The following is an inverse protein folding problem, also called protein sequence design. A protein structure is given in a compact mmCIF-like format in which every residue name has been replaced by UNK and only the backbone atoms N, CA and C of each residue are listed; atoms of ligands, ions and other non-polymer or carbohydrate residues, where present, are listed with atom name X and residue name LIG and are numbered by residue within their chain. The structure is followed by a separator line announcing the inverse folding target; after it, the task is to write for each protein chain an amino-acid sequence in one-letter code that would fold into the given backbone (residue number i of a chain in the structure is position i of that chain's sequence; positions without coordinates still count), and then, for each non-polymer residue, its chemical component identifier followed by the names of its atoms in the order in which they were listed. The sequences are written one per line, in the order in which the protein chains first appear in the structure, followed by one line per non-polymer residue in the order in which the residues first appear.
data_IF_245931093900
#
_entry.id   IF_245931093900
#
_cell.length_a   1.000
_cell.length_b   1.000
_cell.length_c   1.000
_cell.angle_alpha   90.00
_cell.angle_beta   90.00
_cell.angle_gamma   90.00
#
_symmetry.space_group_name_H-M   'P 1'
#
loop_
_entity.id
_entity.type
_entity.pdbx_description
1 polymer ?
#
# COMPACT_ATOMS: atom_id res chain seq x y z
N UNK A 1 2.02 -21.75 -14.57
CA UNK A 1 3.19 -20.49 -15.77
C UNK A 1 3.93 -20.16 -16.76
N UNK A 2 4.15 -20.39 -17.94
CA UNK A 2 5.09 -20.64 -18.48
C UNK A 2 6.59 -19.60 -17.83
N UNK A 3 7.75 -20.26 -18.32
CA UNK A 3 8.89 -19.40 -17.95
C UNK A 3 8.96 -18.26 -19.23
N UNK A 4 8.99 -16.96 -18.51
CA UNK A 4 9.40 -16.10 -19.66
C UNK A 4 10.30 -15.80 -20.33
N UNK A 5 11.06 -16.39 -20.49
CA UNK A 5 12.59 -16.73 -21.66
C UNK A 5 12.60 -17.93 -22.48
N UNK A 6 13.07 -18.11 -23.14
CA UNK A 6 13.21 -18.86 -24.45
C UNK A 6 14.97 -19.67 -24.37
N UNK A 7 14.99 -21.26 -23.89
CA UNK A 7 16.14 -21.73 -23.54
C UNK A 7 17.38 -21.28 -24.59
N UNK A 8 17.44 -21.03 -25.45
CA UNK A 8 18.40 -20.70 -26.89
C UNK A 8 19.26 -19.16 -26.18
N UNK A 9 17.94 -18.52 -25.85
CA UNK A 9 18.33 -17.07 -25.50
C UNK A 9 19.18 -16.92 -23.97
N UNK A 10 19.04 -18.03 -22.94
CA UNK A 10 19.65 -17.88 -22.12
C UNK A 10 21.04 -19.21 -22.38
N UNK A 11 21.42 -19.88 -23.16
CA UNK A 11 22.07 -21.45 -23.30
C UNK A 11 23.62 -19.54 -23.91
N UNK A 12 22.80 -18.83 -24.95
CA UNK A 12 23.85 -18.03 -25.49
C UNK A 12 23.88 -16.55 -24.88
N UNK A 13 23.13 -16.74 -23.79
CA UNK A 13 23.64 -15.36 -22.76
C UNK A 13 23.43 -13.97 -23.71
N UNK A 14 22.10 -14.19 -24.63
CA UNK A 14 21.51 -12.76 -25.36
C UNK A 14 20.05 -13.08 -24.59
N UNK A 15 19.73 -11.39 -24.59
CA UNK A 15 18.72 -10.85 -23.88
C UNK A 15 18.89 -10.21 -22.63
N UNK A 16 19.92 -11.72 -21.76
CA UNK A 16 19.41 -11.73 -20.23
C UNK A 16 20.86 -11.71 -19.79
N UNK A 17 21.34 -10.25 -19.18
CA UNK A 17 22.78 -10.51 -17.91
C UNK A 17 23.38 -12.00 -17.97
N UNK A 18 24.80 -12.32 -18.02
CA UNK A 18 25.58 -12.92 -17.35
C UNK A 18 25.71 -13.16 -16.15
N UNK A 19 25.14 -12.03 -15.51
CA UNK A 19 25.21 -12.31 -13.55
C UNK A 19 23.98 -13.16 -13.05
N UNK A 20 22.92 -13.07 -14.00
CA UNK A 20 21.33 -13.64 -14.11
C UNK A 20 21.33 -15.14 -14.22
N UNK A 21 22.13 -15.63 -15.03
CA UNK A 21 22.67 -17.10 -15.26
C UNK A 21 23.26 -17.82 -14.89
N UNK A 22 22.92 -19.34 -14.42
CA UNK A 22 23.87 -20.24 -13.48
C UNK A 22 23.63 -21.57 -14.03
N UNK A 23 24.66 -22.08 -15.32
CA UNK A 23 24.83 -23.26 -15.66
C UNK A 23 25.42 -24.14 -14.55
N UNK A 24 24.64 -25.56 -14.59
CA UNK A 24 25.22 -26.31 -13.66
C UNK A 24 24.99 -27.45 -14.37
N UNK A 25 26.18 -28.33 -14.18
CA UNK A 25 26.75 -30.08 -15.28
C UNK A 25 25.45 -30.83 -14.72
N UNK A 26 25.12 -30.80 -13.51
CA UNK A 26 24.62 -32.14 -13.35
C UNK A 26 23.70 -31.16 -12.02
N UNK A 27 22.97 -32.38 -11.23
CA UNK A 27 21.84 -32.26 -10.29
C UNK A 27 22.89 -31.98 -9.07
N UNK A 28 22.92 -30.82 -8.13
CA UNK A 28 23.65 -30.43 -6.63
C UNK A 28 22.99 -29.70 -5.57
N UNK A 29 21.94 -30.51 -5.08
CA UNK A 29 20.95 -30.00 -4.51
C UNK A 29 21.42 -28.77 -3.18
N UNK A 30 22.13 -28.67 -3.07
CA UNK A 30 22.76 -27.52 -1.65
C UNK A 30 23.82 -26.72 -2.50
N UNK A 31 24.44 -26.54 -3.69
CA UNK A 31 24.86 -25.87 -4.07
C UNK A 31 23.55 -25.01 -5.03
N UNK A 32 22.80 -26.04 -5.68
CA UNK A 32 21.44 -25.01 -6.17
C UNK A 32 20.77 -24.07 -5.72
N UNK A 33 20.27 -25.09 -4.28
CA UNK A 33 19.54 -24.19 -3.19
C UNK A 33 20.31 -22.33 -2.95
N UNK A 34 21.40 -22.76 -2.69
CA UNK A 34 22.07 -21.88 -2.04
C UNK A 34 21.89 -20.45 -3.33
N UNK A 35 22.13 -20.93 -4.67
CA UNK A 35 21.65 -19.95 -6.19
C UNK A 35 20.36 -19.95 -6.07
N UNK A 36 19.68 -20.15 -5.57
CA UNK A 36 18.12 -20.16 -5.66
C UNK A 36 18.06 -18.93 -4.34
N UNK A 37 18.06 -19.53 -3.33
CA UNK A 37 18.19 -18.40 -2.61
C UNK A 37 19.04 -17.11 -2.42
N UNK A 38 20.24 -17.14 -2.70
CA UNK A 38 20.76 -15.79 -3.60
C UNK A 38 19.94 -15.20 -5.21
N UNK A 39 19.06 -15.60 -5.95
CA UNK A 39 18.40 -15.15 -6.60
C UNK A 39 17.14 -14.36 -6.21
N UNK A 40 16.47 -14.89 -5.26
CA UNK A 40 15.17 -15.11 -4.71
C UNK A 40 15.38 -13.46 -3.75
N UNK A 41 16.94 -13.25 -3.32
CA UNK A 41 17.30 -12.21 -2.56
C UNK A 41 17.56 -11.71 -3.25
N UNK A 42 17.95 -10.94 -4.55
CA UNK A 42 17.93 -10.11 -5.52
C UNK A 42 18.70 -8.99 -5.04
N UNK A 43 20.19 -8.88 -4.42
CA UNK A 43 20.34 -7.94 -3.75
C UNK A 43 20.66 -7.05 -4.35
N UNK A 44 20.81 -6.95 -6.24
CA UNK A 44 21.75 -6.09 -7.02
C UNK A 44 20.17 -5.41 -7.63
N UNK A 45 18.63 -5.89 -7.07
CA UNK A 45 17.54 -5.30 -8.01
C UNK A 45 17.30 -6.01 -9.61
N UNK A 46 18.19 -6.92 -9.72
CA UNK A 46 17.93 -7.28 -11.23
C UNK A 46 16.56 -7.85 -11.79
N UNK A 47 16.05 -8.60 -10.78
CA UNK A 47 14.54 -9.31 -10.73
C UNK A 47 15.26 -10.84 -10.75
N UNK A 48 16.37 -11.38 -10.23
CA UNK A 48 16.40 -12.79 -9.70
C UNK A 48 17.04 -13.41 -11.33
N UNK A 49 16.90 -14.68 -11.25
CA UNK A 49 17.91 -15.38 -12.00
C UNK A 49 17.27 -16.46 -12.95
N UNK A 50 18.30 -17.32 -13.51
CA UNK A 50 18.29 -18.82 -13.77
C UNK A 50 18.99 -19.37 -13.59
N UNK A 51 18.61 -20.47 -13.57
CA UNK A 51 19.55 -22.01 -13.26
C UNK A 51 19.67 -22.82 -14.33
N UNK A 52 20.50 -23.31 -15.26
CA UNK A 52 20.09 -24.39 -16.02
C UNK A 52 20.74 -25.58 -15.60
N UNK A 53 20.53 -26.63 -15.28
CA UNK A 53 20.99 -27.97 -14.81
C UNK A 53 21.17 -28.76 -16.34
N UNK A 54 22.30 -29.97 -16.14
CA UNK A 54 22.43 -29.93 -17.33
C UNK A 54 23.28 -29.66 -18.18
N UNK A 55 23.61 -28.36 -18.18
CA UNK A 55 24.62 -27.16 -19.06
C UNK A 55 26.02 -27.66 -18.19
N UNK A 56 27.11 -27.48 -19.29
CA UNK A 56 28.56 -27.14 -19.03
C UNK A 56 28.61 -25.43 -19.07
N UNK A 57 29.19 -24.46 -18.41
CA UNK A 57 30.29 -23.53 -19.36
C UNK A 57 31.13 -23.98 -19.95
N UNK A 58 30.86 -22.96 -20.89
CA UNK A 58 32.55 -22.71 -21.93
C UNK A 58 33.47 -21.71 -21.44
N UNK A 59 34.75 -22.37 -20.63
CA UNK A 59 36.12 -21.74 -20.01
C UNK A 59 36.31 -20.01 -20.70
N UNK A 60 36.04 -20.06 -21.52
CA UNK A 60 36.52 -18.74 -22.73
C UNK A 60 35.40 -17.96 -22.79
N UNK A 61 34.21 -18.09 -23.43
CA UNK A 61 33.44 -17.30 -23.54
C UNK A 61 31.98 -17.45 -22.32
N UNK A 62 32.24 -18.27 -20.99
CA UNK A 62 31.21 -18.52 -20.31
C UNK A 62 29.34 -18.54 -20.82
N UNK A 63 29.06 -19.15 -22.31
CA UNK A 63 28.40 -19.50 -23.00
C UNK A 63 28.02 -21.05 -22.47
N UNK A 64 26.89 -21.32 -22.82
CA UNK A 64 26.76 -22.72 -22.76
C UNK A 64 27.76 -23.59 -23.49
N UNK A 65 28.38 -24.92 -23.34
CA UNK A 65 29.04 -25.84 -23.90
C UNK A 65 27.97 -26.58 -25.19
N UNK A 66 27.93 -26.92 -26.16
CA UNK A 66 27.65 -27.59 -27.23
C UNK A 66 28.41 -29.14 -27.37
N UNK A 67 27.30 -30.09 -27.89
CA UNK A 67 26.43 -30.31 -26.98
C UNK A 67 26.20 -30.34 -25.73
N UNK A 68 25.36 -29.88 -25.15
CA UNK A 68 24.87 -30.04 -23.43
C UNK A 68 25.30 -31.40 -23.20
N UNK A 69 25.36 -31.19 -21.76
CA UNK A 69 25.83 -32.70 -21.23
C UNK A 69 24.02 -33.27 -20.34
N UNK A 70 23.08 -32.56 -20.16
CA UNK A 70 21.46 -33.15 -20.63
C UNK A 70 21.62 -33.85 -18.60
N UNK A 71 20.43 -34.67 -18.36
CA UNK A 71 19.94 -34.76 -17.43
C UNK A 71 19.42 -35.78 -17.92
N UNK A 72 19.51 -37.30 -17.09
CA UNK A 72 18.70 -38.34 -17.75
C UNK A 72 17.50 -38.30 -17.24
N UNK A 73 16.71 -38.84 -18.04
CA UNK A 73 14.79 -38.51 -18.08
C UNK A 73 14.44 -39.63 -16.47
N UNK A 74 14.97 -40.20 -16.05
CA UNK A 74 14.67 -41.19 -14.68
C UNK A 74 15.00 -40.18 -13.45
N UNK A 75 15.92 -39.45 -13.47
CA UNK A 75 16.60 -38.44 -12.56
C UNK A 75 15.46 -37.44 -12.33
N UNK A 76 14.95 -36.71 -13.59
CA UNK A 76 13.76 -35.69 -13.32
C UNK A 76 13.20 -36.17 -12.67
N UNK A 77 12.15 -36.86 -12.38
CA UNK A 77 11.01 -36.69 -11.62
C UNK A 77 11.78 -36.87 -10.52
N UNK A 78 12.72 -37.63 -10.22
CA UNK A 78 13.62 -37.61 -9.16
C UNK A 78 13.39 -36.32 -7.98
N UNK A 79 14.29 -35.38 -9.43
CA UNK A 79 14.71 -34.27 -8.79
C UNK A 79 13.61 -33.33 -8.23
N UNK A 80 12.41 -33.33 -9.37
CA UNK A 80 10.89 -32.75 -8.99
C UNK A 80 10.32 -32.98 -7.49
N UNK A 81 10.50 -34.18 -7.71
CA UNK A 81 10.10 -34.67 -6.06
C UNK A 81 10.73 -34.30 -5.04
N UNK A 82 12.00 -34.53 -5.07
CA UNK A 82 12.68 -33.67 -4.01
C UNK A 82 12.99 -32.48 -3.61
N UNK A 83 12.52 -31.81 -4.85
CA UNK A 83 12.97 -30.26 -4.67
C UNK A 83 11.02 -29.66 -4.04
N UNK A 84 10.21 -30.30 -3.92
CA UNK A 84 9.11 -30.09 -2.97
C UNK A 84 9.85 -30.34 -1.50
N UNK A 85 10.40 -30.69 -1.22
CA UNK A 85 10.66 -31.04 0.17
C UNK A 85 12.13 -30.31 1.06
N UNK A 86 12.61 -29.62 -0.24
CA UNK A 86 13.68 -28.91 -0.31
C UNK A 86 13.28 -27.07 -0.56
N UNK A 87 12.26 -27.07 -1.03
CA UNK A 87 12.10 -25.42 -1.07
C UNK A 87 11.40 -25.30 0.43
N UNK A 88 10.90 -26.39 1.13
CA UNK A 88 10.49 -25.84 2.61
C UNK A 88 11.55 -25.81 3.94
N UNK A 89 12.80 -25.62 2.87
CA UNK A 89 14.06 -25.52 3.51
C UNK A 89 15.13 -23.95 3.48
N UNK A 90 13.91 -23.50 2.63
CA UNK A 90 13.69 -21.76 2.25
C UNK A 90 13.24 -20.91 3.46
N UNK A 91 13.55 -20.05 4.06
CA UNK A 91 12.65 -19.13 4.73
C UNK A 91 12.89 -18.25 4.82
N UNK A 92 11.92 -16.73 4.25
CA UNK A 92 10.45 -17.28 4.47
C UNK A 92 10.21 -17.94 3.68
N UNK A 93 9.22 -19.51 3.41
CA UNK A 93 9.32 -20.17 1.69
C UNK A 93 8.84 -19.57 0.80
N UNK A 94 10.31 -20.33 0.19
CA UNK A 94 9.92 -19.57 -2.01
C UNK A 94 10.06 -20.83 -2.75
N UNK A 95 9.56 -20.72 -3.35
CA UNK A 95 8.76 -22.00 -4.64
C UNK A 95 9.32 -21.14 -5.83
N UNK A 96 10.58 -22.09 -6.38
CA UNK A 96 10.96 -21.82 -7.87
C UNK A 96 9.69 -22.15 -8.84
N UNK A 97 10.08 -21.87 -9.89
CA UNK A 97 9.63 -22.48 -11.40
C UNK A 97 10.37 -23.31 -12.06
N UNK A 98 9.69 -24.10 -12.59
CA UNK A 98 10.86 -24.98 -13.28
C UNK A 98 10.41 -25.81 -14.07
N UNK A 99 10.68 -26.04 -15.07
CA UNK A 99 10.43 -26.64 -16.39
C UNK A 99 11.68 -27.58 -16.91
N UNK A 100 11.24 -28.18 -18.27
CA UNK A 100 11.97 -29.37 -18.57
C UNK A 100 11.72 -29.21 -20.23
N UNK A 101 13.00 -28.77 -20.64
CA UNK A 101 13.22 -28.61 -22.20
C UNK A 101 14.15 -29.61 -22.91
N UNK A 102 13.76 -29.68 -23.58
CA UNK A 102 15.09 -30.58 -24.96
C UNK A 102 16.14 -29.36 -25.55
N UNK A 103 17.16 -29.96 -25.57
CA UNK A 103 18.54 -29.40 -25.94
C UNK A 103 19.51 -30.13 -26.77
N UNK A 104 19.77 -30.25 -27.79
CA UNK A 104 20.55 -31.09 -28.55
C UNK A 104 20.02 -32.98 -27.95
N UNK A 105 18.90 -32.75 -28.52
CA UNK A 105 18.29 -34.16 -28.12
C UNK A 105 18.25 -34.47 -26.51
N UNK A 106 19.00 -34.43 -25.35
CA UNK A 106 18.89 -34.18 -24.63
C UNK A 106 17.62 -33.10 -23.59
N UNK A 107 17.14 -33.52 -22.35
CA UNK A 107 16.48 -33.02 -21.44
C UNK A 107 17.64 -32.15 -20.17
N UNK A 108 16.98 -30.90 -20.49
CA UNK A 108 17.96 -30.11 -19.63
C UNK A 108 16.65 -29.69 -18.19
N UNK A 109 16.98 -29.20 -17.50
CA UNK A 109 16.17 -28.59 -16.06
C UNK A 109 16.52 -27.02 -16.18
N UNK A 110 15.32 -26.18 -16.09
CA UNK A 110 15.64 -25.37 -16.36
C UNK A 110 14.58 -24.83 -14.82
N UNK A 111 15.43 -23.92 -13.86
CA UNK A 111 15.04 -23.48 -12.77
C UNK A 111 14.73 -21.73 -12.75
N UNK A 112 13.59 -21.52 -12.40
CA UNK A 112 13.53 -19.78 -12.66
C UNK A 112 13.14 -19.27 -11.48
N UNK A 113 13.68 -18.28 -11.02
CA UNK A 113 13.95 -17.74 -9.34
C UNK A 113 13.71 -16.27 -9.63
N UNK A 114 12.98 -15.80 -9.79
CA UNK A 114 12.17 -14.38 -9.96
C UNK A 114 12.68 -13.80 -8.12
N UNK A 115 12.35 -12.33 -8.47
CA UNK A 115 12.78 -11.67 -7.18
C UNK A 115 11.58 -11.90 -6.17
N UNK A 116 12.06 -12.50 -4.82
CA UNK A 116 11.16 -12.84 -3.49
C UNK A 116 10.63 -11.62 -3.23
N UNK A 117 9.31 -11.74 -2.92
CA UNK A 117 9.00 -10.61 -1.92
C UNK A 117 8.69 -10.36 -0.98
N UNK A 118 9.55 -11.61 -0.08
CA UNK A 118 9.69 -11.55 1.38
C UNK A 118 11.21 -11.39 1.64
N UNK A 119 11.74 -11.15 1.50
CA UNK A 119 13.14 -10.86 1.29
C UNK A 119 13.79 -10.24 2.81
N UNK A 120 14.77 -10.94 3.77
CA UNK A 120 15.68 -11.59 3.16
C UNK A 120 15.09 -13.10 3.33
N UNK A 121 15.67 -13.27 2.63
CA UNK A 121 15.48 -15.26 2.43
C UNK A 121 16.76 -16.29 2.97
N UNK A 122 16.87 -16.85 3.70
CA UNK A 122 18.00 -17.89 4.06
C UNK A 122 17.28 -19.09 3.77
N UNK A 123 18.55 -20.30 3.55
CA UNK A 123 18.38 -21.27 3.05
C UNK A 123 19.60 -22.21 4.27
N UNK A 124 19.04 -23.39 4.26
CA UNK A 124 20.32 -24.42 5.18
C UNK A 124 21.17 -24.73 4.25
N UNK A 125 22.47 -24.56 4.91
CA UNK A 125 23.80 -24.89 4.42
C UNK A 125 23.61 -26.22 3.53
N UNK A 126 23.14 -27.00 4.15
CA UNK A 126 22.55 -28.77 3.42
C UNK A 126 21.65 -29.16 3.40
N UNK A 127 20.59 -28.77 2.61
CA UNK A 127 19.33 -29.25 2.17
C UNK A 127 19.33 -30.78 2.11
N UNK A 128 20.39 -31.71 1.89
CA UNK A 128 20.37 -32.96 1.99
C UNK A 128 20.39 -33.39 3.50
N UNK A 129 21.13 -32.41 4.05
CA UNK A 129 21.40 -32.79 5.41
C UNK A 129 20.00 -32.98 6.49
N UNK A 130 20.13 -33.70 7.57
CA UNK A 130 18.66 -33.72 8.76
C UNK A 130 18.88 -32.18 9.50
N UNK A 131 17.88 -31.74 9.84
CA UNK A 131 17.41 -30.64 10.39
C UNK A 131 18.47 -29.66 11.59
N UNK A 132 19.55 -30.02 11.80
CA UNK A 132 20.72 -29.49 12.55
C UNK A 132 21.75 -28.84 11.71
N UNK A 133 21.94 -28.20 10.09
CA UNK A 133 22.50 -27.60 9.80
C UNK A 133 21.88 -26.32 9.70
N UNK A 134 22.69 -24.87 9.86
CA UNK A 134 22.31 -24.04 9.81
C UNK A 134 22.48 -23.36 8.71
N UNK A 135 20.97 -22.72 8.98
CA UNK A 135 20.70 -20.84 7.77
C UNK A 135 21.35 -20.31 7.68
N UNK A 136 21.47 -19.78 6.32
CA UNK A 136 22.30 -18.97 6.09
C UNK A 136 21.90 -17.73 5.05
N UNK A 137 21.64 -17.00 4.54
CA UNK A 137 22.02 -16.04 3.91
C UNK A 137 22.89 -16.00 2.64
N UNK A 138 22.49 -16.11 1.17
CA UNK A 138 23.21 -15.78 0.30
C UNK A 138 22.53 -14.65 -0.66
N UNK A 139 23.64 -14.23 -1.37
CA UNK A 139 23.53 -13.12 -2.82
C UNK A 139 24.58 -13.39 -3.38
N UNK A 140 23.64 -12.96 -4.70
CA UNK A 140 25.13 -12.68 -5.88
C UNK A 140 25.58 -11.50 -5.88
N UNK A 141 27.58 -11.99 -6.17
CA UNK A 141 28.15 -11.02 -6.73
C UNK A 141 28.71 -11.33 -7.75
N UNK A 142 28.47 -10.50 -8.60
CA UNK A 142 28.51 -10.82 -10.28
C UNK A 142 28.08 -12.14 -10.34
N UNK A 143 28.43 -13.33 -11.01
CA UNK A 143 28.20 -14.34 -10.88
C UNK A 143 28.25 -15.66 -10.16
N UNK A 144 29.05 -15.11 -9.23
CA UNK A 144 29.55 -16.10 -7.80
C UNK A 144 27.99 -16.18 -6.91
N UNK A 145 28.02 -17.18 -6.10
CA UNK A 145 26.67 -16.88 -5.21
C UNK A 145 27.62 -17.08 -3.58
N UNK A 146 27.65 -15.96 -2.74
CA UNK A 146 28.39 -15.75 -2.18
C UNK A 146 27.36 -15.70 -0.63
N UNK A 147 28.25 -15.96 0.20
CA UNK A 147 27.10 -16.07 1.82
C UNK A 147 27.11 -14.55 2.34
N UNK A 148 26.06 -13.95 2.38
CA UNK A 148 25.64 -12.63 3.15
C UNK A 148 25.92 -12.35 4.72
N UNK A 149 27.31 -12.38 5.14
CA UNK A 149 27.36 -11.59 6.31
C UNK A 149 27.66 -10.21 6.91
N UNK A 150 27.98 -10.16 8.11
CA UNK A 150 28.28 -8.40 8.07
C UNK A 150 27.50 -7.46 7.43
N UNK A 151 27.90 -6.84 7.16
CA UNK A 151 27.47 -5.22 6.66
C UNK A 151 26.70 -5.90 5.22
N UNK A 152 27.03 -6.60 4.63
CA UNK A 152 26.42 -7.00 3.21
C UNK A 152 24.62 -8.03 3.99
N UNK A 153 25.24 -8.36 4.95
CA UNK A 153 23.60 -9.03 5.60
C UNK A 153 22.66 -8.01 6.52
N UNK A 154 23.39 -6.73 6.72
CA UNK A 154 22.43 -5.81 7.66
C UNK A 154 22.09 -4.68 5.89
N UNK A 155 22.88 -4.64 4.92
CA UNK A 155 22.13 -4.08 3.51
C UNK A 155 21.55 -5.05 3.27
N UNK A 156 21.51 -6.08 3.00
CA UNK A 156 20.35 -7.19 2.80
C UNK A 156 19.02 -6.89 3.52
N UNK A 157 19.52 -7.01 4.76
CA UNK A 157 18.05 -6.72 5.80
C UNK A 157 17.19 -5.12 5.82
N UNK A 158 18.23 -4.21 5.17
CA UNK A 158 17.63 -2.71 5.40
C UNK A 158 17.08 -2.44 4.26
N UNK A 159 17.66 -3.31 2.58
CA UNK A 159 17.03 -3.79 1.40
C UNK A 159 15.69 -3.96 1.42
N UNK A 160 15.25 -5.06 2.71
CA UNK A 160 13.78 -6.04 2.63
C UNK A 160 12.82 -4.57 3.15
N UNK A 161 13.24 -3.70 3.90
CA UNK A 161 12.27 -3.00 4.70
C UNK A 161 12.09 -1.61 4.01
N UNK A 162 13.34 -1.32 3.40
CA UNK A 162 13.13 0.21 2.51
C UNK A 162 11.87 0.63 1.14
N UNK A 163 11.87 -0.76 0.50
CA UNK A 163 10.62 -0.57 -0.26
C UNK A 163 9.20 -0.32 0.13
N UNK A 164 8.64 0.32 0.06
CA UNK A 164 7.10 0.36 0.42
C UNK A 164 6.68 0.24 0.21
N UNK A 165 5.25 -0.74 0.71
CA UNK A 165 4.22 -1.61 0.69
C UNK A 165 4.01 -1.35 -0.71
N UNK A 166 2.94 -0.06 -1.10
CA UNK A 166 3.16 0.60 -2.62
C UNK A 166 3.47 0.78 -3.49
N UNK A 167 5.21 0.46 -3.25
CA UNK A 167 6.18 0.37 -4.51
C UNK A 167 6.01 -1.07 -4.60
N UNK A 168 5.58 -2.10 -4.46
CA UNK A 168 5.87 -3.12 -4.48
C UNK A 168 5.39 -3.91 -5.57
N UNK A 169 5.74 -4.41 -6.65
CA UNK A 169 5.75 -5.42 -7.50
C UNK A 169 4.42 -6.53 -6.82
N UNK A 170 3.25 -6.53 -7.72
CA UNK A 170 2.37 -8.00 -7.36
C UNK A 170 2.43 -8.92 -8.31
N UNK A 171 2.24 -9.76 -7.85
CA UNK A 171 2.23 -11.05 -9.46
C UNK A 171 0.84 -11.39 -9.45
N UNK A 172 -0.09 -11.09 -8.45
CA UNK A 172 -1.51 -11.35 -8.27
C UNK A 172 -1.96 -10.18 -9.42
N UNK A 173 -1.63 -8.73 -9.89
CA UNK A 173 -1.86 -7.74 -10.84
C UNK A 173 -1.51 -8.19 -11.86
N UNK A 174 -2.35 -8.64 -12.71
CA UNK A 174 -2.45 -8.43 -13.93
C UNK A 174 -2.44 -7.02 -14.73
N UNK A 175 -1.90 -6.46 -16.26
CA UNK A 175 -2.14 -5.15 -16.25
C UNK A 175 -3.66 -5.25 -16.95
N UNK A 176 -4.35 -6.22 -17.12
CA UNK A 176 -5.80 -6.02 -17.11
C UNK A 176 -6.90 -5.36 -16.07
N UNK A 177 -6.42 -5.47 -14.82
CA UNK A 177 -7.31 -4.81 -13.73
C UNK A 177 -7.10 -3.42 -13.73
N UNK A 178 -5.96 -2.89 -14.45
CA UNK A 178 -5.58 -1.48 -14.42
C UNK A 178 -6.48 -0.65 -15.41
N UNK A 179 -7.47 -0.08 -15.29
CA UNK A 179 -7.85 0.74 -15.68
C UNK A 179 -7.58 2.48 -16.64
N UNK A 180 -7.35 1.72 -18.37
CA UNK A 180 -7.03 2.75 -19.24
C UNK A 180 -7.90 3.96 -18.98
N UNK A 181 -9.35 3.54 -18.55
CA UNK A 181 -10.17 5.56 -18.08
C UNK A 181 -9.94 6.02 -17.06
N UNK A 182 -9.39 5.02 -15.88
CA UNK A 182 -8.82 5.87 -14.78
C UNK A 182 -7.48 6.63 -14.89
N UNK A 183 -6.38 5.66 -15.86
CA UNK A 183 -5.13 6.58 -16.12
C UNK A 183 -5.37 7.75 -16.84
N UNK A 184 -6.48 7.66 -17.80
CA UNK A 184 -6.50 9.29 -18.99
C UNK A 184 -7.24 9.99 -17.87
N UNK A 185 -8.09 9.77 -17.29
CA UNK A 185 -8.74 10.68 -16.31
C UNK A 185 -7.74 11.74 -14.90
N UNK A 186 -7.01 10.44 -14.94
CA UNK A 186 -5.94 10.91 -13.70
C UNK A 186 -5.19 11.96 -14.58
N UNK A 187 -4.49 11.50 -15.77
CA UNK A 187 -3.36 12.22 -16.22
C UNK A 187 -4.33 13.66 -16.94
N UNK A 188 -5.34 13.60 -16.94
CA UNK A 188 -5.85 15.16 -17.74
C UNK A 188 -6.26 16.08 -16.43
N UNK A 189 -6.64 15.36 -15.08
CA UNK A 189 -6.45 16.07 -13.92
C UNK A 189 -5.35 16.74 -13.64
N UNK A 190 -4.16 16.12 -13.64
CA UNK A 190 -2.76 16.79 -13.51
C UNK A 190 -2.56 17.01 -14.43
N UNK A 191 -2.52 17.69 -15.89
CA UNK A 191 -2.36 18.34 -17.05
C UNK A 191 -1.09 17.74 -17.63
N UNK A 192 -0.90 16.30 -17.55
CA UNK A 192 0.26 15.53 -17.91
C UNK A 192 0.62 15.64 -19.53
N UNK A 193 2.18 15.50 -19.68
CA UNK A 193 2.29 15.58 -21.22
C UNK A 193 1.65 14.74 -22.00
N UNK A 194 1.66 13.45 -21.15
CA UNK A 194 1.51 12.12 -21.73
C UNK A 194 0.11 11.74 -22.57
N UNK A 195 -1.26 12.60 -22.34
CA UNK A 195 -2.20 12.84 -22.59
C UNK A 195 -2.10 13.03 -24.10
N UNK A 196 -1.23 13.67 -24.64
CA UNK A 196 -1.18 14.00 -26.01
C UNK A 196 -0.31 12.96 -26.68
N UNK A 197 -0.21 12.31 -26.27
CA UNK A 197 0.42 10.54 -26.88
C UNK A 197 -0.07 9.55 -26.36
N UNK A 198 -1.31 9.51 -25.57
CA UNK A 198 -2.20 9.13 -24.93
C UNK A 198 -2.49 7.63 -25.64
N UNK A 199 -3.55 7.69 -27.22
CA UNK A 199 -3.54 7.03 -27.63
C UNK A 199 -2.79 6.12 -28.69
N UNK A 200 -1.42 6.62 -28.63
CA UNK A 200 -0.16 6.21 -29.38
C UNK A 200 0.73 4.86 -28.75
N UNK A 201 0.45 5.18 -26.94
CA UNK A 201 0.83 4.77 -26.57
C UNK A 201 0.04 3.34 -25.90
N UNK A 202 0.61 1.83 -25.44
CA UNK A 202 -0.02 0.73 -24.93
C UNK A 202 -0.12 1.00 -23.36
N UNK A 203 -1.20 0.20 -22.92
CA UNK A 203 -1.12 0.68 -21.52
C UNK A 203 -0.03 0.49 -20.39
N UNK A 204 0.97 -0.49 -21.16
CA UNK A 204 2.27 -0.83 -20.58
C UNK A 204 3.31 -0.19 -20.78
N UNK A 205 3.55 0.85 -21.92
CA UNK A 205 4.02 1.77 -22.10
C UNK A 205 3.63 2.98 -20.96
N UNK A 206 2.32 3.74 -20.62
CA UNK A 206 2.02 4.70 -20.37
C UNK A 206 2.48 4.16 -18.55
N UNK A 207 1.76 2.87 -18.39
CA UNK A 207 2.37 2.23 -16.91
C UNK A 207 3.64 2.58 -16.64
N UNK A 208 4.85 2.32 -17.45
CA UNK A 208 6.24 2.36 -17.32
C UNK A 208 6.66 4.01 -17.69
N UNK A 209 6.14 4.91 -18.43
CA UNK A 209 6.49 5.97 -18.29
C UNK A 209 6.36 6.75 -16.48
N UNK A 210 4.79 6.02 -16.53
CA UNK A 210 4.36 6.90 -15.06
C UNK A 210 4.88 6.05 -13.44
N UNK A 211 6.27 5.16 -13.96
CA UNK A 211 6.91 4.59 -12.93
C UNK A 211 5.91 3.84 -12.18
N UNK A 212 4.88 2.95 -12.49
CA UNK A 212 4.14 2.11 -12.06
C UNK A 212 4.29 0.08 -12.25
N UNK A 213 5.33 0.20 -12.87
CA UNK A 213 5.90 -1.36 -13.10
C UNK A 213 7.25 -1.31 -12.66
N UNK A 214 7.74 -2.62 -12.31
CA UNK A 214 8.99 -3.04 -11.30
C UNK A 214 9.44 -4.42 -12.26
N UNK A 215 10.70 -4.78 -12.00
CA UNK A 215 11.06 -5.83 -12.35
C UNK A 215 11.83 -5.68 -13.83
N UNK A 216 12.60 -7.23 -14.05
CA UNK A 216 13.08 -7.17 -15.50
C UNK A 216 12.40 -6.97 -16.66
N UNK A 217 13.17 -6.59 -17.90
CA UNK A 217 12.08 -6.59 -18.83
C UNK A 217 10.90 -7.78 -19.58
N UNK A 218 11.83 -8.92 -19.18
CA UNK A 218 10.78 -9.96 -19.82
C UNK A 218 9.79 -10.75 -18.78
N UNK A 219 9.85 -9.54 -17.38
CA UNK A 219 8.78 -9.45 -16.71
C UNK A 219 8.27 -8.52 -15.82
N UNK A 220 7.99 -7.76 -16.35
CA UNK A 220 7.22 -6.74 -15.36
C UNK A 220 6.23 -7.04 -14.88
N UNK A 221 6.30 -6.30 -12.95
CA UNK A 221 5.04 -6.59 -12.09
C UNK A 221 4.39 -5.58 -11.99
N UNK A 222 2.81 -4.87 -12.11
CA UNK A 222 2.47 -3.85 -11.60
C UNK A 222 2.59 -3.14 -9.94
N UNK A 223 3.38 -2.69 -10.01
CA UNK A 223 3.28 -1.84 -8.37
C UNK A 223 1.70 -1.84 -8.04
N UNK A 224 1.79 -1.88 -6.68
CA UNK A 224 0.54 -2.16 -5.55
C UNK A 224 -0.20 -0.72 -5.85
N UNK A 225 0.69 0.40 -5.74
CA UNK A 225 0.13 1.62 -6.06
C UNK A 225 -0.53 1.83 -7.28
N UNK A 226 -0.66 0.99 -8.58
CA UNK A 226 -0.82 0.80 -9.76
C UNK A 226 -2.42 0.52 -9.28
N UNK A 227 -2.45 -0.38 -8.77
CA UNK A 227 -4.07 -0.92 -8.23
C UNK A 227 -4.97 -0.05 -7.68
N UNK A 228 -4.00 0.66 -6.76
CA UNK A 228 -4.86 1.26 -5.59
C UNK A 228 -5.61 2.68 -6.52
N UNK A 229 -4.69 3.49 -7.22
CA UNK A 229 -5.16 4.46 -7.84
C UNK A 229 -6.23 3.74 -9.21
N UNK A 230 -5.59 2.81 -10.11
CA UNK A 230 -6.28 2.87 -10.96
C UNK A 230 -7.20 1.48 -11.82
N UNK A 231 -7.66 0.73 -10.23
CA UNK A 231 -8.31 -0.46 -10.82
C UNK A 231 -9.51 -0.37 -9.36
N UNK A 232 -10.85 -0.41 -10.46
CA UNK A 232 -11.94 -0.02 -10.06
C UNK A 232 -12.35 -1.02 -8.83
N UNK A 233 -11.73 -2.14 -8.24
CA UNK A 233 -11.56 -2.91 -7.34
C UNK A 233 -10.40 -3.40 -6.41
N UNK A 234 -9.83 -2.30 -6.10
CA UNK A 234 -8.67 -2.62 -5.52
C UNK A 234 -9.08 -3.53 -4.58
N UNK A 235 -9.92 -3.85 -3.83
CA UNK A 235 -10.30 -5.12 -2.55
C UNK A 235 -9.74 -6.35 -2.87
N UNK A 236 -10.08 -6.94 -4.39
CA UNK A 236 -9.38 -7.84 -4.70
C UNK A 236 -8.20 -8.17 -4.25
N UNK A 237 -7.25 -7.32 -4.69
CA UNK A 237 -5.78 -7.86 -4.05
C UNK A 237 -5.58 -7.80 -2.92
N UNK A 238 -6.23 -6.19 -2.33
CA UNK A 238 -5.88 -5.56 -0.57
C UNK A 238 -7.68 -5.63 -0.18
N UNK A 239 -7.41 -6.74 0.32
CA UNK A 239 -8.54 -7.34 0.95
C UNK A 239 -9.52 -6.21 1.81
N UNK A 240 -10.44 -5.72 1.78
CA UNK A 240 -11.17 -5.08 2.86
C UNK A 240 -10.67 -3.02 2.62
N UNK A 241 -10.22 -2.80 1.06
CA UNK A 241 -10.12 -1.85 0.48
C UNK A 241 -11.08 -0.66 0.62
N UNK A 242 -11.50 0.04 1.85
CA UNK A 242 -12.90 0.26 1.49
C UNK A 242 -13.03 0.92 2.84
N UNK A 243 -14.29 2.14 2.61
CA UNK A 243 -14.93 2.86 3.69
C UNK A 243 -16.04 2.52 3.85
N UNK A 244 -16.33 1.93 5.58
CA UNK A 244 -17.36 1.66 6.42
C UNK A 244 -17.87 3.02 7.40
N UNK A 245 -19.61 2.92 6.87
CA UNK A 245 -19.88 4.41 7.29
C UNK A 245 -21.37 4.10 8.15
N UNK A 246 -20.91 4.01 9.65
CA UNK A 246 -21.98 3.33 10.75
C UNK A 246 -22.32 4.62 11.36
N UNK A 247 -23.90 5.07 11.51
CA UNK A 247 -24.51 6.28 11.93
C UNK A 247 -25.31 5.26 13.23
N UNK A 248 -25.22 6.45 14.45
CA UNK A 248 -26.13 5.98 15.57
C UNK A 248 -26.54 7.43 15.62
N UNK A 249 -27.92 7.44 15.50
CA UNK A 249 -28.64 8.73 15.68
C UNK A 249 -28.99 9.15 17.07
N UNK A 250 -28.86 8.17 17.87
CA UNK A 250 -29.40 8.63 19.27
C UNK A 250 -27.82 8.34 19.82
N UNK A 251 -26.56 8.29 19.49
CA UNK A 251 -25.34 7.33 20.06
C UNK A 251 -25.74 6.12 20.23
N UNK A 252 -24.20 5.40 20.24
CA UNK A 252 -24.06 3.94 20.29
C UNK A 252 -24.33 3.71 21.89
N UNK A 253 -24.37 4.38 22.69
CA UNK A 253 -24.33 3.78 24.50
C UNK A 253 -25.69 3.93 24.32
N UNK A 254 -26.10 5.36 23.99
CA UNK A 254 -27.88 5.51 24.48
C UNK A 254 -28.75 4.32 23.85
N UNK A 255 -28.57 3.89 22.60
CA UNK A 255 -29.34 3.19 21.52
C UNK A 255 -28.35 2.17 20.87
N UNK A 256 -27.68 1.42 21.36
CA UNK A 256 -26.99 0.60 20.45
C UNK A 256 -27.44 0.00 19.27
N UNK A 257 -28.62 0.00 19.44
CA UNK A 257 -29.85 -1.42 17.93
C UNK A 257 -30.18 -0.60 17.49
N UNK A 258 -30.33 1.20 17.41
CA UNK A 258 -30.41 1.83 16.60
C UNK A 258 -29.17 2.65 15.71
N UNK A 259 -29.10 1.49 14.90
CA UNK A 259 -27.64 2.03 13.98
C UNK A 259 -28.39 1.88 12.76
N UNK A 260 -27.76 2.79 11.58
CA UNK A 260 -27.92 2.63 10.09
C UNK A 260 -26.73 2.13 9.45
N UNK A 261 -26.65 1.40 8.42
CA UNK A 261 -25.20 1.18 8.07
C UNK A 261 -25.28 1.77 6.17
N UNK A 262 -24.36 2.66 6.10
CA UNK A 262 -24.40 3.06 4.87
C UNK A 262 -23.99 2.20 3.94
N UNK A 263 -23.95 1.90 2.72
CA UNK A 263 -23.68 1.29 1.33
C UNK A 263 -21.73 1.19 1.42
N UNK A 264 -21.26 0.24 1.71
CA UNK A 264 -19.52 -0.17 1.60
C UNK A 264 -18.97 1.09 0.49
N UNK A 265 -18.37 2.03 1.21
CA UNK A 265 -17.75 3.11 -0.31
C UNK A 265 -16.71 2.27 -0.67
N UNK A 266 -16.61 1.89 -2.19
CA UNK A 266 -15.53 0.87 -2.35
C UNK A 266 -14.96 1.56 -3.92
N UNK A 267 -13.63 1.35 -4.20
CA UNK A 267 -13.37 1.93 -5.97
C UNK A 267 -11.60 2.48 -5.31
N UNK A 268 -11.21 3.02 -6.02
CA UNK A 268 -9.68 3.58 -6.50
C UNK A 268 -9.50 4.51 -5.13
N UNK A 269 -8.60 4.97 -4.30
CA UNK A 269 -8.11 5.81 -3.47
C UNK A 269 -8.91 7.11 -3.35
N UNK A 270 -8.34 7.51 -4.72
CA UNK A 270 -9.10 9.13 -4.75
C UNK A 270 -10.35 9.10 -4.72
N UNK A 271 -11.52 7.89 -5.22
CA UNK A 271 -12.64 8.28 -5.49
C UNK A 271 -13.43 7.71 -3.87
N UNK A 272 -12.56 6.81 -3.40
CA UNK A 272 -13.15 6.54 -2.08
C UNK A 272 -12.92 8.00 -0.91
N UNK A 273 -11.76 8.80 -1.32
CA UNK A 273 -11.53 10.41 -0.67
C UNK A 273 -12.73 11.66 -1.39
N UNK A 274 -13.09 11.39 -2.35
CA UNK A 274 -13.90 12.25 -2.62
C UNK A 274 -15.34 11.90 -2.83
N UNK A 275 -15.81 10.64 -1.88
CA UNK A 275 -16.98 10.11 -1.78
C UNK A 275 -17.80 11.66 -0.86
N UNK A 276 -18.86 12.01 -0.96
CA UNK A 276 -19.29 12.90 -1.07
C UNK A 276 -20.65 12.91 0.31
N UNK A 277 -20.93 11.36 0.65
CA UNK A 277 -21.92 11.26 1.41
C UNK A 277 -22.04 11.90 2.48
N UNK A 278 -20.77 11.94 3.17
CA UNK A 278 -20.79 12.74 4.62
C UNK A 278 -21.03 13.83 4.34
N UNK A 279 -20.83 14.81 3.23
CA UNK A 279 -21.12 15.88 2.71
C UNK A 279 -22.48 16.48 2.64
N UNK A 280 -22.54 15.64 1.83
CA UNK A 280 -24.71 15.84 1.54
C UNK A 280 -25.65 15.17 2.35
N UNK A 281 -25.45 13.75 3.36
CA UNK A 281 -26.27 13.79 3.87
C UNK A 281 -26.13 13.90 5.50
N UNK A 282 -25.06 14.17 6.34
CA UNK A 282 -24.56 14.39 7.16
C UNK A 282 -24.32 16.03 7.99
N UNK A 283 -23.63 17.08 7.05
CA UNK A 283 -23.53 17.99 7.47
C UNK A 283 -24.33 18.94 7.12
N UNK A 284 -24.59 19.42 8.15
CA UNK A 284 -25.81 20.64 8.48
C UNK A 284 -25.29 21.82 8.50
N UNK A 285 -26.03 23.04 7.84
CA UNK A 285 -25.44 24.04 7.85
C UNK A 285 -26.49 25.36 8.92
N UNK A 286 -25.95 26.13 9.40
CA UNK A 286 -26.77 27.27 10.09
C UNK A 286 -26.43 28.28 10.37
N UNK A 287 -27.55 29.33 10.33
CA UNK A 287 -27.28 30.39 9.65
C UNK A 287 -28.13 31.71 11.12
N UNK A 288 -27.20 32.20 11.53
CA UNK A 288 -27.35 33.37 12.66
C UNK A 288 -27.97 34.32 12.09
N UNK A 289 -28.69 35.47 12.31
CA UNK A 289 -28.58 37.02 12.06
C UNK A 289 -28.27 37.69 13.19
N UNK A 290 -27.41 38.54 13.56
CA UNK A 290 -26.85 38.93 14.24
C UNK A 290 -28.17 40.30 14.41
N UNK A 291 -28.39 40.97 15.91
CA UNK A 291 -29.82 41.56 16.03
C UNK A 291 -28.99 43.36 15.52
N UNK A 292 -27.96 43.29 15.64
CA UNK A 292 -27.29 44.52 15.72
C UNK A 292 -26.22 44.94 14.49
N UNK A 293 -26.16 43.91 13.59
CA UNK A 293 -25.02 43.95 12.25
C UNK A 293 -25.64 43.57 11.06
N UNK A 294 -25.51 43.87 9.65
CA UNK A 294 -25.97 43.58 8.47
C UNK A 294 -25.39 42.18 8.49
N UNK A 295 -24.24 41.73 8.87
CA UNK A 295 -23.80 40.31 8.33
C UNK A 295 -24.73 39.04 9.50
N UNK A 296 -24.77 38.19 8.70
CA UNK A 296 -25.37 37.21 9.16
C UNK A 296 -23.61 35.69 9.51
N UNK A 297 -24.03 34.94 10.73
CA UNK A 297 -22.67 34.10 10.67
C UNK A 297 -23.49 33.34 10.34
N UNK A 298 -22.71 32.14 9.60
CA UNK A 298 -22.49 30.56 9.15
C UNK A 298 -22.10 29.93 9.54
N UNK A 299 -22.28 28.86 10.24
CA UNK A 299 -21.52 27.54 11.07
C UNK A 299 -22.44 26.05 10.53
N UNK A 300 -21.50 25.22 10.61
CA UNK A 300 -21.93 23.96 10.46
C UNK A 300 -21.79 23.21 11.52
N UNK A 301 -22.52 21.89 11.89
CA UNK A 301 -21.87 20.92 12.61
C UNK A 301 -20.76 20.20 12.97
N UNK A 302 -20.43 19.99 11.41
CA UNK A 302 -19.03 19.51 11.38
C UNK A 302 -18.12 20.33 10.16
N UNK A 303 -17.64 21.01 9.84
CA UNK A 303 -16.72 21.47 8.93
C UNK A 303 -15.91 20.33 8.02
N UNK A 304 -16.77 20.17 7.02
CA UNK A 304 -16.35 19.90 5.68
C UNK A 304 -14.98 19.38 5.66
N UNK A 305 -13.52 20.05 5.81
CA UNK A 305 -12.54 20.46 5.26
C UNK A 305 -11.99 19.47 6.35
N UNK A 306 -12.48 19.80 7.64
CA UNK A 306 -11.51 18.81 8.36
C UNK A 306 -12.25 16.99 8.57
N UNK A 307 -13.16 17.05 8.09
CA UNK A 307 -13.65 15.69 7.92
C UNK A 307 -12.90 15.11 6.57
N UNK A 308 -12.83 15.62 5.50
CA UNK A 308 -11.97 15.25 4.36
C UNK A 308 -10.65 15.22 4.54
N UNK A 309 -9.70 15.86 5.27
CA UNK A 309 -9.05 15.37 5.68
C UNK A 309 -8.08 14.48 6.90
N UNK A 310 -9.08 14.18 7.39
CA UNK A 310 -9.01 13.16 7.85
C UNK A 310 -9.30 11.90 7.72
N UNK A 311 -10.03 11.60 6.79
CA UNK A 311 -10.81 10.42 5.33
C UNK A 311 -9.13 10.11 4.86
N UNK A 312 -8.87 11.29 4.14
CA UNK A 312 -7.57 11.42 3.25
C UNK A 312 -6.13 11.00 4.05
N UNK A 313 -5.79 11.40 5.68
CA UNK A 313 -5.05 10.68 6.40
C UNK A 313 -5.38 9.37 6.49
N UNK A 314 -6.49 9.16 6.94
CA UNK A 314 -6.63 7.44 7.38
C UNK A 314 -6.77 6.55 5.95
N UNK A 315 -6.80 7.12 4.82
CA UNK A 315 -6.77 6.16 3.64
C UNK A 315 -5.23 6.14 3.15
N UNK A 316 -4.62 7.38 3.47
CA UNK A 316 -3.06 7.80 3.35
C UNK A 316 -2.50 6.86 3.93
N UNK A 317 -2.40 6.78 5.31
CA UNK A 317 -1.79 6.36 6.44
C UNK A 317 -1.76 4.92 6.43
N UNK A 318 -3.05 4.06 5.90
CA UNK A 318 -3.59 2.97 6.34
C UNK A 318 -2.65 1.81 6.22
N UNK A 319 -2.42 0.62 6.54
CA UNK A 319 -1.67 -0.37 6.18
C UNK A 319 -2.73 -1.32 5.15
N UNK A 320 -2.58 -1.33 4.31
CA UNK A 320 -3.00 -1.98 3.17
C UNK A 320 -2.70 -3.79 3.35
N UNK A 321 -1.84 -4.09 3.86
CA UNK A 321 -1.96 -5.59 4.23
C UNK A 321 -2.99 -6.17 5.69
N UNK A 322 -3.15 -5.14 6.20
CA UNK A 322 -4.25 -5.05 7.30
C UNK A 322 -5.65 -5.65 6.44
N UNK A 323 -6.74 -6.30 7.35
CA UNK A 323 -7.91 -6.96 6.81
C UNK A 323 -9.02 -6.16 7.12
N UNK A 324 -8.67 -4.84 8.25
CA UNK A 324 -9.56 -4.34 8.48
C UNK A 324 -10.05 -2.50 7.51
N UNK A 325 -11.06 -2.52 7.48
CA UNK A 325 -11.87 -1.36 6.62
C UNK A 325 -10.82 0.38 7.38
N UNK A 326 -11.42 1.15 6.81
CA UNK A 326 -11.46 2.74 7.39
C UNK A 326 -12.64 2.64 7.75
N UNK A 327 -12.76 2.42 8.78
CA UNK A 327 -14.25 3.07 9.94
C UNK A 327 -14.66 4.48 10.10
N UNK A 328 -15.65 5.07 9.35
CA UNK A 328 -16.55 6.05 10.38
C UNK A 328 -17.66 5.32 10.94
N UNK A 329 -17.45 6.30 12.24
CA UNK A 329 -18.72 6.12 13.04
C UNK A 329 -19.49 7.23 13.46
N UNK A 330 -20.76 8.04 12.91
CA UNK A 330 -21.01 9.22 13.12
C UNK A 330 -22.17 8.69 14.29
N UNK A 331 -22.05 10.06 15.40
CA UNK A 331 -22.61 10.01 16.50
C UNK A 331 -23.37 11.59 16.88
N UNK A 332 -24.61 11.85 17.53
CA UNK A 332 -24.73 13.21 17.65
C UNK A 332 -23.55 14.47 18.08
N UNK A 333 -22.66 13.63 19.01
CA UNK A 333 -21.43 14.69 19.83
C UNK A 333 -20.64 14.22 19.02
N UNK A 334 -20.17 13.52 18.36
CA UNK A 334 -18.73 13.88 17.50
C UNK A 334 -18.97 12.51 16.10
N UNK A 335 -17.67 12.68 14.75
CA UNK A 335 -17.62 11.87 13.73
C UNK A 335 -16.49 10.91 14.34
N UNK A 336 -16.34 9.93 14.62
CA UNK A 336 -14.85 9.44 14.70
C UNK A 336 -14.27 8.23 13.47
N UNK A 337 -13.20 8.35 13.33
CA UNK A 337 -12.34 7.48 11.93
C UNK A 337 -11.43 7.21 12.37
N UNK A 338 -11.36 5.78 12.25
CA UNK A 338 -10.77 5.11 12.49
C UNK A 338 -10.12 4.11 11.25
N UNK A 339 -8.36 4.25 11.65
CA UNK A 339 -7.68 3.27 10.28
C UNK A 339 -6.62 1.96 11.29
N UNK A 340 -6.43 1.46 10.28
CA UNK A 340 -5.34 0.58 10.76
C UNK A 340 -4.03 1.16 9.88
N UNK A 341 -3.11 0.73 10.00
CA UNK A 341 -2.17 0.63 11.60
C UNK A 341 -1.69 2.10 12.21
N UNK A 342 -1.38 2.28 13.06
CA UNK A 342 -1.40 3.24 14.37
C UNK A 342 -0.12 4.38 13.23
N UNK A 343 0.05 5.86 14.25
CA UNK A 343 1.21 6.51 13.31
C UNK A 343 2.84 5.75 13.88
N UNK A 344 3.86 6.63 13.13
CA UNK A 344 4.94 6.24 12.96
C UNK A 344 5.73 5.92 14.32
N UNK A 345 6.30 5.25 15.05
CA UNK A 345 6.80 5.36 16.16
C UNK A 345 8.11 6.21 16.79
N UNK A 346 8.69 7.22 15.67
CA UNK A 346 9.64 8.03 15.67
C UNK A 346 8.42 9.18 16.23
N UNK A 347 6.81 9.21 16.47
CA UNK A 347 6.43 10.30 17.10
C UNK A 347 5.99 10.08 18.52
N UNK A 348 6.27 10.71 19.27
CA UNK A 348 6.25 10.59 20.93
C UNK A 348 4.74 10.45 21.29
N UNK A 349 3.69 9.81 22.00
CA UNK A 349 2.60 9.91 22.35
C UNK A 349 2.20 10.78 22.94
N UNK A 350 2.78 11.67 23.64
CA UNK A 350 2.78 13.03 23.81
C UNK A 350 2.09 13.90 22.86
N UNK A 351 3.24 14.20 21.85
CA UNK A 351 2.68 14.68 20.60
C UNK A 351 1.82 14.77 19.81
N UNK A 352 0.95 13.03 19.94
CA UNK A 352 -0.05 12.52 19.44
C UNK A 352 -1.46 13.20 20.11
N UNK A 353 -1.49 12.84 21.37
CA UNK A 353 -2.66 13.38 22.04
C UNK A 353 -2.70 15.27 22.42
N UNK A 354 -1.76 15.62 21.92
CA UNK A 354 -1.55 17.34 21.60
C UNK A 354 -2.03 17.52 20.93
N UNK A 355 -2.25 16.89 19.55
CA UNK A 355 -2.88 17.10 18.41
C UNK A 355 -2.49 18.23 17.96
N UNK A 356 -1.19 18.31 17.66
CA UNK A 356 -0.98 19.36 17.19
C UNK A 356 -0.08 19.61 15.97
N UNK A 357 1.23 19.12 15.67
CA UNK A 357 1.45 19.18 14.50
C UNK A 357 2.38 17.49 14.75
N UNK A 358 2.32 16.60 14.35
CA UNK A 358 2.86 15.47 14.26
C UNK A 358 4.18 15.18 13.23
N UNK A 359 5.33 15.60 13.54
CA UNK A 359 6.38 15.33 12.75
C UNK A 359 6.92 14.34 12.51
N UNK A 360 6.63 13.49 11.82
CA UNK A 360 7.30 12.09 10.74
C UNK A 360 7.47 12.35 9.52
N UNK A 361 8.53 11.58 9.09
CA UNK A 361 8.92 11.68 7.60
C UNK A 361 9.09 10.72 6.92
N UNK A 362 8.62 9.42 7.46
CA UNK A 362 7.97 7.89 7.76
C UNK A 362 7.26 7.51 6.89
N UNK A 363 7.01 7.35 6.03
CA UNK A 363 5.48 7.38 5.09
C UNK A 363 4.99 5.89 4.85
N UNK A 364 3.92 4.83 5.57
CA UNK A 364 3.97 3.84 4.69
C UNK A 364 3.74 3.85 3.07
N UNK A 365 2.79 4.44 2.62
CA UNK A 365 2.57 4.52 1.18
C UNK A 365 2.79 5.89 0.84
N UNK A 366 4.24 6.06 0.64
CA UNK A 366 4.79 7.25 0.14
C UNK A 366 4.65 7.80 -1.66
N UNK A 367 4.51 6.27 -2.42
CA UNK A 367 4.05 6.56 -3.41
C UNK A 367 2.59 6.97 -3.90
N UNK A 368 1.84 6.32 -2.87
CA UNK A 368 0.72 6.98 -3.06
C UNK A 368 0.15 8.31 -2.43
N UNK A 369 1.26 8.73 -1.75
CA UNK A 369 1.12 10.09 -1.05
C UNK A 369 1.41 11.34 -2.30
N UNK A 370 2.19 10.69 -3.39
CA UNK A 370 2.66 11.72 -4.25
C UNK A 370 1.86 11.88 -5.10
N UNK A 371 1.09 10.24 -5.48
CA UNK A 371 -0.70 10.97 -6.36
C UNK A 371 -1.30 11.33 -6.06
N UNK A 372 -1.43 10.98 -4.99
CA UNK A 372 -3.06 12.19 -3.99
C UNK A 372 -1.90 14.00 -3.96
N UNK A 373 -1.37 14.35 -4.07
CA UNK A 373 -0.65 15.18 -3.87
C UNK A 373 -0.57 16.00 -5.17
N UNK A 374 -0.52 14.91 -6.34
CA UNK A 374 -0.95 15.67 -7.51
C UNK A 374 -2.21 16.13 -7.95
N UNK A 375 -2.62 15.07 -7.44
CA UNK A 375 -4.55 14.93 -7.64
C UNK A 375 -5.29 16.51 -6.59
N UNK A 376 -4.04 17.28 -6.31
CA UNK A 376 -4.66 18.09 -4.65
C UNK A 376 -5.22 17.80 -3.59
N UNK A 377 -5.13 16.20 -3.42
CA UNK A 377 -6.73 15.60 -2.28
C UNK A 377 -5.07 15.53 -0.82
N UNK A 378 -4.16 15.95 -0.99
CA UNK A 378 -2.92 15.65 0.24
C UNK A 378 -1.93 16.82 -0.12
N UNK A 379 -1.92 17.74 0.87
CA UNK A 379 -0.37 18.47 1.06
C UNK A 379 0.97 17.75 1.24
N UNK A 380 1.00 16.30 2.12
CA UNK A 380 2.28 16.17 1.95
C UNK A 380 3.28 16.78 2.85
N UNK A 381 3.10 17.56 3.78
CA UNK A 381 3.72 18.74 4.41
C UNK A 381 3.40 18.15 6.04
N UNK A 382 2.83 17.17 6.39
CA UNK A 382 2.29 16.86 8.21
C UNK A 382 1.47 18.11 8.29
N UNK A 383 0.93 19.00 7.62
CA UNK A 383 -0.20 19.60 8.08
C UNK A 383 -1.11 19.32 7.97
N UNK A 384 -1.67 18.28 7.79
CA UNK A 384 -3.12 17.48 7.89
C UNK A 384 -3.75 18.14 9.26
N UNK A 385 -2.91 17.23 10.37
CA UNK A 385 -3.64 17.63 11.32
C UNK A 385 -3.74 19.03 12.07
N UNK A 386 -2.76 20.02 11.78
CA UNK A 386 -2.92 21.38 12.07
C UNK A 386 -4.19 22.06 11.38
N UNK A 387 -4.51 21.45 9.99
CA UNK A 387 -5.60 21.85 9.26
C UNK A 387 -7.15 21.67 9.66
N UNK A 388 -7.11 20.20 10.02
CA UNK A 388 -8.21 19.80 11.23
C UNK A 388 -8.71 20.99 12.40
N UNK A 389 -7.37 21.00 13.05
CA UNK A 389 -7.87 21.68 14.06
C UNK A 389 -7.86 22.95 13.77
N UNK A 390 -7.63 23.88 13.04
CA UNK A 390 -7.96 24.88 12.01
C UNK A 390 -9.18 25.46 11.91
N UNK A 391 -9.92 24.17 10.84
CA UNK A 391 -10.86 24.20 10.69
C UNK A 391 -12.20 24.34 11.49
N UNK A 392 -11.59 23.34 12.63
CA UNK A 392 -12.74 22.85 13.73
C UNK A 392 -12.33 24.65 14.79
N UNK A 393 -11.75 24.97 14.94
CA UNK A 393 -11.25 26.72 15.45
C UNK A 393 -12.45 27.61 14.43
N UNK A 394 -12.18 27.85 13.33
CA UNK A 394 -12.73 28.68 12.52
C UNK A 394 -14.22 28.61 12.11
N UNK A 395 -14.55 26.73 12.56
CA UNK A 395 -16.28 26.60 12.66
C UNK A 395 -16.61 26.85 14.28
N UNK A 396 -15.71 27.16 15.13
CA UNK A 396 -16.65 27.56 17.02
C UNK A 396 -16.93 25.84 17.04
N UNK A 397 -16.14 25.04 16.74
CA UNK A 397 -15.93 23.85 17.52
C UNK A 397 -14.80 23.24 18.27
N UNK A 398 -15.45 22.44 19.04
CA UNK A 398 -14.46 22.29 20.06
C UNK A 398 -12.84 21.07 19.14
N UNK A 399 -11.83 20.98 19.83
CA UNK A 399 -10.61 20.49 19.40
C UNK A 399 -10.84 18.75 18.89
N UNK A 400 -9.98 18.06 18.02
CA UNK A 400 -10.48 17.04 17.75
C UNK A 400 -9.47 16.46 18.49
N UNK A 401 -9.65 15.31 18.99
CA UNK A 401 -9.04 14.73 19.85
C UNK A 401 -8.55 12.82 19.09
N UNK A 402 -7.02 13.01 19.39
CA UNK A 402 -6.26 11.44 18.71
C UNK A 402 -6.16 10.98 19.48
N UNK A 403 -6.55 9.15 19.36
CA UNK A 403 -5.83 8.18 19.85
C UNK A 403 -5.30 7.13 19.58
N UNK A 404 -4.35 6.67 20.07
CA UNK A 404 -3.40 5.30 19.62
C UNK A 404 -3.55 4.57 20.97
N UNK A 405 -2.77 3.41 20.77
CA UNK A 405 -2.20 2.46 21.68
C UNK A 405 -0.91 2.53 21.55
N UNK A 406 0.23 1.63 22.86
CA UNK A 406 1.59 1.93 22.56
C UNK A 406 2.13 0.91 21.74
N UNK A 407 1.46 0.30 21.34
CA UNK A 407 1.69 -0.90 20.14
C UNK A 407 1.22 -0.27 18.45
N UNK A 408 0.83 1.27 18.13
CA UNK A 408 0.79 1.78 17.59
C UNK A 408 -0.22 0.83 16.45
N UNK A 409 -0.99 0.03 16.52
CA UNK A 409 -1.96 -1.03 16.20
C UNK A 409 -3.18 -0.32 15.63
N UNK A 410 -3.80 1.04 15.66
CA UNK A 410 -4.68 1.87 15.10
C UNK A 410 -4.32 3.23 15.48
N UNK A 411 -5.36 4.22 14.64
CA UNK A 411 -5.28 5.86 14.40
C UNK A 411 -6.50 5.87 14.74
N UNK A 412 -7.20 6.47 15.59
CA UNK A 412 -8.17 7.06 15.83
C UNK A 412 -8.53 8.20 15.97
N UNK A 413 -9.20 9.21 15.27
CA UNK A 413 -9.79 10.64 15.66
C UNK A 413 -11.13 10.76 15.44
N UNK A 414 -11.00 11.64 16.36
CA UNK A 414 -12.44 12.06 16.81
C UNK A 414 -12.76 13.66 16.59
N UNK A 415 -13.85 13.91 15.97
CA UNK A 415 -14.18 15.34 15.68
C UNK A 415 -15.28 15.47 16.30
N UNK A 416 -15.16 16.47 16.98
CA UNK A 416 -16.70 17.18 17.73
C UNK A 416 -17.46 17.67 16.91
N UNK A 417 -18.93 17.78 17.22
CA UNK A 417 -20.18 18.30 16.73
C UNK A 417 -20.11 19.75 17.39
N UNK A 418 -20.04 20.70 16.45
CA UNK A 418 -20.57 22.01 16.89
C UNK A 418 -21.68 22.25 17.87
N UNK A 419 -21.36 22.74 19.00
CA UNK A 419 -22.93 23.44 19.96
C UNK A 419 -23.87 23.55 19.17
N UNK A 420 -25.04 23.47 19.59
CA UNK A 420 -26.44 24.08 18.80
C UNK A 420 -26.80 23.15 17.62
N UNK A 421 -26.70 21.61 17.42
CA UNK A 421 -27.35 20.98 16.50
C UNK A 421 -28.25 20.05 16.94
N UNK A 422 -28.22 20.00 18.36
CA UNK A 422 -29.27 19.10 18.95
C UNK A 422 -28.57 17.85 18.99
N UNK A 423 -29.48 17.11 19.64
CA UNK A 423 -28.94 15.75 20.74
C UNK A 423 -29.05 14.47 19.72
N UNK A 424 -29.32 14.69 18.59
CA UNK A 424 -29.77 13.07 17.36
C UNK A 424 -29.10 13.61 15.70
N UNK A 425 -28.18 12.87 15.83
CA UNK A 425 -27.59 13.07 13.94
C UNK A 425 -28.76 13.29 12.90
N UNK A 426 -29.22 14.76 12.58
CA UNK A 426 -29.82 14.88 11.20
C UNK A 426 -28.95 14.16 10.17
N UNK A 427 -30.24 13.40 9.41
CA UNK A 427 -29.80 12.99 7.83
C UNK A 427 -30.80 13.25 6.91
N UNK A 428 -30.18 13.72 5.74
CA UNK A 428 -30.88 14.10 4.82
C UNK A 428 -31.52 15.47 4.73
N UNK A 429 -32.76 15.36 4.21
CA UNK A 429 -33.30 16.87 4.86
C UNK A 429 -34.45 16.95 5.88
N UNK A 430 -34.24 16.08 7.04
CA UNK A 430 -34.61 16.13 8.37
C UNK A 430 -34.65 17.51 8.53
N UNK A 431 -35.44 18.60 8.68
CA UNK A 431 -35.67 19.96 8.92
C UNK A 431 -35.35 20.20 10.24
N UNK A 432 -34.70 20.92 10.86
CA UNK A 432 -34.77 21.16 12.23
C UNK A 432 -36.18 21.95 12.70
N UNK A 433 -36.84 21.64 13.04
CA UNK A 433 -38.88 22.50 13.77
C UNK A 433 -38.46 23.40 14.05
N UNK A 434 -39.17 24.07 14.14
CA UNK A 434 -39.34 25.94 14.38
C UNK A 434 -39.57 25.60 16.11
N UNK A 435 -39.44 25.06 16.67
CA UNK A 435 -39.19 24.74 18.30
C UNK A 435 -37.38 25.57 18.96
N UNK A 436 -37.05 25.31 17.84
CA UNK A 436 -34.85 25.84 18.55
C UNK A 436 -35.01 27.06 18.59
N UNK A 437 -36.17 27.71 18.19
CA UNK A 437 -36.03 29.52 18.78
C UNK A 437 -35.51 29.57 20.39
N UNK A 438 -35.74 28.84 21.27
CA UNK A 438 -35.10 28.71 22.68
C UNK A 438 -33.84 28.35 22.79
N UNK A 439 -33.35 27.65 21.75
CA UNK A 439 -31.87 27.56 21.70
C UNK A 439 -31.13 28.40 21.15
N UNK A 440 -31.63 29.46 20.41
CA UNK A 440 -30.77 30.37 19.34
C UNK A 440 -30.59 31.64 19.99
N UNK A 441 -31.86 31.50 21.40
CA UNK A 441 -31.38 32.59 22.33
C UNK A 441 -30.08 32.36 23.23
N UNK A 442 -30.23 30.91 23.81
CA UNK A 442 -28.93 30.62 24.72
C UNK A 442 -27.77 30.67 24.32
N UNK A 443 -27.43 30.42 22.67
CA UNK A 443 -26.32 30.36 21.50
C UNK A 443 -26.00 31.94 21.70
N UNK A 444 -26.83 32.10 21.32
CA UNK A 444 -26.25 34.46 21.48
C UNK A 444 -25.66 34.93 22.62
N UNK A 445 -26.42 34.28 23.66
CA UNK A 445 -25.92 34.61 25.29
C UNK A 445 -24.28 34.14 25.31
N UNK A 446 -23.97 32.67 24.70
CA UNK A 446 -22.83 32.23 24.86
C UNK A 446 -21.73 32.78 23.75
N UNK A 447 -22.41 33.05 22.22
CA UNK A 447 -21.58 33.87 21.86
C UNK A 447 -21.33 35.31 22.02
N UNK A 448 -22.22 36.15 22.64
CA UNK A 448 -21.62 37.22 23.24
C UNK A 448 -20.52 37.10 24.27
N UNK A 449 -20.21 36.35 25.20
CA UNK A 449 -19.81 36.33 26.38
C UNK A 449 -18.23 35.67 25.22
N UNK A 450 -18.23 34.84 24.53
CA UNK A 450 -17.27 34.37 24.15
C UNK A 450 -16.41 36.22 23.15
N UNK A 451 -17.46 36.22 22.53
CA UNK A 451 -16.72 37.97 21.99
C UNK A 451 -16.15 38.81 23.11
N UNK A 452 -16.72 39.29 23.89
CA UNK A 452 -16.32 39.60 24.91
C UNK A 452 -14.40 39.49 25.51
N UNK A 453 -14.52 37.91 25.38
CA UNK A 453 -13.06 38.19 25.93
C UNK A 453 -12.10 37.93 24.42
N UNK A 454 -12.07 38.05 23.56
CA UNK A 454 -11.27 38.86 22.38
C UNK A 454 -10.76 40.14 22.40
N UNK A 455 -11.73 40.84 23.36
CA UNK A 455 -11.45 42.43 22.89
C UNK A 455 -10.57 43.50 23.41
N UNK A 456 -9.64 42.35 24.65
CA UNK A 456 -9.27 43.25 25.91
C UNK A 456 -7.60 42.42 25.68
N UNK A 457 -7.25 41.98 24.55
CA UNK A 457 -5.84 41.09 24.50
C UNK A 457 -5.35 41.89 23.31
#
# INVERSE_FOLDING_TARGET
MAIPVNIEDLLHKRKIESTRIEFKTGWNPDKIYRTICAFANDFDNIGGGYIVVGVQEEENTGIAKRPVTGVPIEELDKIQRDMIGFNHKIEPFYLPRIDVQEVDEKYVLLIWVPAGVNRPYNVRERVTASNQSPCKWYVRSGTNTIEAKGEVLNELREMANRTPFDERGNENIEMTYISRALVLDYLQTVNSRLVAKFEKLSLSELLSQMDLLVGPTERQLVKNVAAMMFCKNPAKFFPTTQVDIVIFPEGCIKNPNNMIEVPKIVGPVPDMIKQDYIKTNVIKKRIIKQKDKAESITFFNYPYQAIEEAVVNALYHRDYQEREPVEITIEPDKISILSYAGPDRSISIDAIQKAERLKSRRYRNRRLGDYLKELQLSEGRGTGIPTIQDELRRNGSGPAVIETNEERSYFLIEIPCREGFGDRVLIGDDFISADDDKINDKINDKIKSCLLYTSDA
#
